data_IF_578407139392
#
_entry.id   IF_578407139392
#
_cell.length_a   1.000
_cell.length_b   1.000
_cell.length_c   1.000
_cell.angle_alpha   90.00
_cell.angle_beta   90.00
_cell.angle_gamma   90.00
#
_symmetry.space_group_name_H-M   'P 1'
#
loop_
_entity.id
_entity.type
_entity.pdbx_description
1 polymer ?
#
# COMPACT_ATOMS: atom_id res chain seq x y z
N UNK A 1 -8.00 15.38 -22.27
CA UNK A 1 -7.80 14.97 -20.88
C UNK A 1 -7.96 13.96 -21.15
N UNK A 2 -7.14 13.04 -20.56
CA UNK A 2 -6.83 11.20 -20.85
C UNK A 2 -7.23 10.49 -19.30
N UNK A 3 -8.42 10.21 -19.68
CA UNK A 3 -8.68 9.51 -18.65
C UNK A 3 -8.68 7.78 -18.31
N UNK A 4 -7.96 7.80 -17.68
CA UNK A 4 -7.19 6.30 -17.38
C UNK A 4 -8.23 5.80 -17.18
N UNK A 5 -8.61 4.27 -18.05
CA UNK A 5 -9.68 3.11 -18.17
C UNK A 5 -9.28 2.27 -16.86
N UNK A 6 -8.89 2.24 -16.13
CA UNK A 6 -8.76 1.83 -14.44
C UNK A 6 -9.08 2.91 -13.74
N UNK A 7 -10.25 3.75 -12.92
CA UNK A 7 -10.35 4.09 -12.00
C UNK A 7 -9.40 4.89 -11.12
N UNK A 8 -8.80 5.76 -10.75
CA UNK A 8 -7.81 6.34 -9.57
C UNK A 8 -6.69 5.81 -10.00
N UNK A 9 -6.13 5.14 -10.93
CA UNK A 9 -4.32 4.96 -10.69
C UNK A 9 -3.61 6.06 -11.36
N UNK A 10 -3.71 7.46 -11.44
CA UNK A 10 -2.99 8.58 -11.91
C UNK A 10 -1.16 8.90 -11.61
N UNK A 11 -1.29 7.96 -9.94
CA UNK A 11 -0.14 8.38 -9.16
C UNK A 11 1.48 7.27 -10.03
N UNK A 12 0.92 6.41 -10.47
CA UNK A 12 1.98 5.68 -10.87
C UNK A 12 2.35 5.39 -12.02
N UNK A 13 1.44 6.35 -13.07
CA UNK A 13 1.41 5.52 -14.69
C UNK A 13 1.98 7.10 -14.96
N UNK A 14 2.01 7.92 -14.30
CA UNK A 14 2.21 9.52 -14.58
C UNK A 14 3.50 10.52 -14.51
N UNK A 15 3.92 9.63 -12.92
CA UNK A 15 5.34 10.02 -12.46
C UNK A 15 6.49 9.58 -12.85
N UNK A 16 7.54 10.29 -13.88
CA UNK A 16 8.99 9.84 -14.50
C UNK A 16 9.52 9.52 -13.63
N UNK A 17 9.69 9.94 -12.01
CA UNK A 17 10.08 9.45 -11.49
C UNK A 17 10.39 8.47 -10.63
N UNK A 18 9.10 7.22 -10.68
CA UNK A 18 8.87 5.95 -10.59
C UNK A 18 9.08 4.92 -11.93
N UNK A 19 9.14 5.62 -12.85
CA UNK A 19 9.62 4.49 -14.39
C UNK A 19 10.17 3.39 -13.76
N UNK A 20 11.28 3.42 -12.99
CA UNK A 20 12.10 2.44 -11.91
C UNK A 20 11.66 1.41 -10.54
N UNK A 21 10.20 2.34 -10.64
CA UNK A 21 9.65 1.59 -9.68
C UNK A 21 8.66 -0.08 -9.89
N UNK A 22 8.98 -1.47 -9.37
CA UNK A 22 8.39 -2.34 -9.11
C UNK A 22 7.03 -1.95 -9.22
N UNK A 23 6.42 -2.45 -10.29
CA UNK A 23 4.95 -2.37 -10.24
C UNK A 23 4.70 -3.77 -9.99
N UNK A 24 3.64 -4.04 -9.39
CA UNK A 24 2.56 -5.23 -9.07
C UNK A 24 2.28 -5.90 -10.40
N UNK A 25 3.18 -7.37 -10.91
CA UNK A 25 2.64 -8.15 -11.84
C UNK A 25 1.23 -8.01 -12.19
N UNK A 26 0.50 -8.45 -13.49
CA UNK A 26 -0.47 -8.50 -13.85
C UNK A 26 -1.36 -9.62 -12.95
N UNK A 27 -0.43 -10.98 -12.35
CA UNK A 27 -0.45 -12.16 -11.51
C UNK A 27 -0.90 -11.73 -9.98
N UNK A 28 0.06 -11.15 -9.79
CA UNK A 28 0.03 -10.24 -8.10
C UNK A 28 -1.48 -9.50 -8.32
N UNK A 29 -1.93 -8.54 -8.99
CA UNK A 29 -2.88 -8.02 -8.70
C UNK A 29 -3.98 -8.61 -8.99
N UNK A 30 -4.53 -9.87 -9.40
CA UNK A 30 -5.42 -10.32 -9.81
C UNK A 30 -5.50 -11.15 -8.80
N UNK A 31 -4.51 -11.80 -8.04
CA UNK A 31 -4.59 -12.55 -6.53
C UNK A 31 -4.56 -11.44 -5.24
N UNK A 32 -4.16 -10.55 -5.00
CA UNK A 32 -4.56 -9.13 -4.47
C UNK A 32 -5.79 -8.92 -3.99
N UNK A 33 -6.59 -8.52 -5.47
CA UNK A 33 -8.14 -8.49 -5.99
C UNK A 33 -9.04 -9.47 -5.20
N UNK A 34 -8.93 -10.83 -5.57
CA UNK A 34 -9.50 -11.83 -4.67
C UNK A 34 -9.49 -12.23 -3.56
N UNK A 35 -8.49 -11.30 -3.09
CA UNK A 35 -8.91 -11.67 -1.13
C UNK A 35 -9.86 -10.73 -0.54
N UNK A 36 -10.13 -11.19 0.36
CA UNK A 36 -11.27 -10.44 1.30
C UNK A 36 -10.86 -9.72 2.18
N UNK A 37 -11.09 -8.82 2.91
CA UNK A 37 -10.71 -7.25 3.44
C UNK A 37 -10.02 -7.53 4.45
N UNK A 38 -10.24 -8.79 5.83
CA UNK A 38 -9.45 -9.22 6.55
C UNK A 38 -8.32 -9.96 5.96
N UNK A 39 -8.43 -10.61 5.02
CA UNK A 39 -7.23 -10.99 4.38
C UNK A 39 -5.78 -9.89 3.62
N UNK A 40 -6.44 -9.03 3.00
CA UNK A 40 -6.10 -7.75 2.76
C UNK A 40 -5.27 -7.22 4.15
N UNK A 41 -6.12 -6.96 4.91
CA UNK A 41 -5.65 -6.04 6.49
C UNK A 41 -4.24 -7.17 6.80
N UNK A 42 -4.49 -8.24 6.97
CA UNK A 42 -3.17 -9.32 7.23
C UNK A 42 -2.40 -9.28 6.57
N UNK A 43 -2.42 -8.74 5.18
CA UNK A 43 -1.44 -8.75 4.58
C UNK A 43 -0.71 -7.41 4.76
N UNK A 44 -1.32 -6.37 4.83
CA UNK A 44 -0.55 -5.23 5.09
C UNK A 44 0.19 -5.03 6.00
N UNK A 45 -0.54 -5.38 7.47
CA UNK A 45 0.16 -5.82 8.26
C UNK A 45 1.43 -6.03 8.12
N UNK A 46 1.45 -7.64 7.98
CA UNK A 46 2.77 -7.78 7.62
C UNK A 46 4.03 -7.57 7.00
N UNK A 47 3.18 -6.83 5.60
CA UNK A 47 4.19 -6.11 4.98
C UNK A 47 4.85 -5.02 5.74
N UNK A 48 3.70 -4.39 6.15
CA UNK A 48 4.16 -2.59 7.29
C UNK A 48 5.38 -2.87 8.08
N UNK A 49 5.50 -4.11 8.96
CA UNK A 49 6.24 -4.64 9.94
C UNK A 49 7.46 -5.09 9.14
N UNK A 50 7.38 -5.34 8.12
CA UNK A 50 8.99 -5.60 6.66
C UNK A 50 9.40 -4.43 6.84
N UNK A 51 8.29 -3.68 6.31
CA UNK A 51 8.76 -1.97 6.14
C UNK A 51 9.97 -1.55 7.31
N UNK A 52 8.81 -1.09 8.79
CA UNK A 52 9.35 -0.76 9.48
C UNK A 52 11.10 -0.99 9.62
N UNK A 53 10.97 -2.12 10.04
CA UNK A 53 12.27 -2.79 10.28
C UNK A 53 13.69 -2.23 8.58
N UNK A 54 12.96 -2.68 7.62
CA UNK A 54 14.13 -1.80 6.49
C UNK A 54 14.62 -0.22 6.62
N UNK A 55 13.58 0.36 7.08
CA UNK A 55 12.82 1.78 6.26
C UNK A 55 13.26 2.91 7.66
N UNK A 56 14.05 2.50 8.56
CA UNK A 56 14.08 3.55 9.27
C UNK A 56 13.78 5.13 9.88
N UNK A 57 14.73 5.89 8.49
CA UNK A 57 14.51 6.71 8.28
C UNK A 57 12.80 7.48 8.07
N UNK A 58 11.75 6.20 7.37
CA UNK A 58 10.17 6.38 7.70
C UNK A 58 9.97 6.16 8.95
N UNK A 59 10.23 5.56 9.64
CA UNK A 59 9.62 4.75 10.66
C UNK A 59 8.33 5.72 11.03
N UNK A 60 8.55 6.19 11.61
CA UNK A 60 7.51 7.48 12.06
C UNK A 60 5.83 7.20 11.00
N UNK A 61 6.22 7.53 9.72
CA UNK A 61 4.78 7.59 8.64
C UNK A 61 4.43 5.77 8.45
N UNK A 62 5.61 4.94 8.77
CA UNK A 62 5.11 3.89 8.50
C UNK A 62 4.31 3.32 9.75
N UNK A 63 5.05 3.68 10.92
CA UNK A 63 4.26 3.28 12.19
C UNK A 63 2.47 4.01 11.99
N UNK A 64 2.28 5.17 11.88
CA UNK A 64 1.24 5.59 11.50
C UNK A 64 0.56 4.97 10.19
N UNK A 65 1.01 4.75 9.55
CA UNK A 65 0.19 3.73 8.54
C UNK A 65 -0.06 2.33 9.51
N UNK A 66 1.11 2.14 10.05
CA UNK A 66 0.71 0.72 10.48
C UNK A 66 -0.44 0.50 11.76
N UNK A 67 -0.37 1.56 12.34
CA UNK A 67 -1.65 1.67 13.49
C UNK A 67 -3.12 1.69 12.80
N UNK A 68 -2.97 2.42 11.48
CA UNK A 68 -4.31 2.34 10.88
C UNK A 68 -4.87 1.21 10.40
N UNK A 69 -4.00 0.56 10.12
CA UNK A 69 -4.32 -0.64 9.24
C UNK A 69 -4.50 -2.17 10.52
N UNK A 70 -3.62 -1.95 12.14
CA UNK A 70 -3.87 -2.59 13.04
C UNK A 70 -5.37 -2.68 13.85
N UNK A 71 -5.61 -1.63 14.02
CA UNK A 71 -7.23 -0.93 14.11
C UNK A 71 -8.22 -1.01 13.57
N UNK A 72 -8.06 -1.51 12.15
CA UNK A 72 -8.96 -2.04 10.81
C UNK A 72 -8.53 -3.55 10.63
N UNK A 73 -8.01 -3.97 11.08
CA UNK A 73 -7.55 -5.30 11.20
C UNK A 73 -8.21 -5.77 13.26
N UNK A 74 -8.26 -5.01 13.83
CA UNK A 74 -8.41 -5.63 15.02
C UNK A 74 -10.30 -5.95 15.36
N UNK A 75 -10.98 -4.81 14.44
CA UNK A 75 -11.88 -4.88 14.03
C UNK A 75 -12.97 -6.08 13.12
N UNK A 76 -12.11 -6.53 12.33
CA UNK A 76 -12.52 -7.06 11.56
C UNK A 76 -12.84 -8.09 12.01
N UNK A 77 -13.73 -9.15 11.00
CA UNK A 77 -14.06 -10.63 11.16
C UNK A 77 -12.27 -11.60 10.88
N UNK A 78 -11.69 -11.56 11.25
CA UNK A 78 -10.77 -12.38 11.94
C UNK A 78 -10.81 -13.56 10.97
N UNK A 79 -12.21 -14.52 11.36
CA UNK A 79 -12.50 -15.82 11.03
C UNK A 79 -12.69 -15.95 9.29
N UNK A 80 -12.59 -14.88 9.01
CA UNK A 80 -12.36 -14.92 7.38
C UNK A 80 -11.18 -14.68 5.97
N UNK A 81 -10.31 -14.40 7.22
CA UNK A 81 -9.22 -14.20 6.73
C UNK A 81 -8.25 -15.44 6.39
N UNK A 82 -7.98 -15.46 5.46
CA UNK A 82 -6.88 -16.38 4.58
C UNK A 82 -5.01 -16.01 5.39
N UNK A 83 -4.08 -17.34 5.47
CA UNK A 83 -3.02 -17.08 5.28
C UNK A 83 -2.38 -16.25 4.09
N UNK A 84 -2.07 -15.17 4.10
CA UNK A 84 -1.57 -14.77 3.10
C UNK A 84 0.10 -14.71 2.81
N UNK A 85 0.86 -15.75 3.53
CA UNK A 85 2.60 -15.61 3.73
C UNK A 85 3.17 -16.03 2.16
N UNK A 86 2.36 -16.88 1.28
CA UNK A 86 2.67 -17.39 -0.21
C UNK A 86 2.67 -16.11 -0.89
N UNK A 87 1.88 -14.80 -0.44
CA UNK A 87 2.22 -13.13 -1.09
C UNK A 87 3.32 -12.51 -0.42
N UNK A 88 3.14 -12.08 0.82
CA UNK A 88 3.74 -11.45 1.57
C UNK A 88 5.26 -11.31 1.00
N UNK A 89 6.01 -12.56 0.64
CA UNK A 89 7.20 -12.43 -0.12
C UNK A 89 7.66 -11.42 -1.33
N UNK A 90 6.46 -11.42 -1.82
CA UNK A 90 6.35 -10.35 -3.09
C UNK A 90 5.39 -9.04 -3.25
N UNK A 91 4.76 -8.98 -1.91
CA UNK A 91 4.16 -7.66 -1.85
C UNK A 91 4.68 -6.90 -0.81
N UNK A 92 5.51 -7.60 0.01
CA UNK A 92 6.55 -6.42 0.61
C UNK A 92 7.63 -5.77 -0.32
N UNK A 93 8.24 -6.60 -1.09
CA UNK A 93 9.30 -6.20 -2.31
C UNK A 93 8.57 -4.59 -3.30
N UNK A 94 7.35 -4.88 -3.07
CA UNK A 94 6.95 -3.21 -3.43
C UNK A 94 7.02 -2.10 -2.73
N UNK A 95 7.11 -1.23 -2.92
CA UNK A 95 6.94 0.44 -2.62
C UNK A 95 5.60 0.29 -1.72
N UNK A 96 5.38 1.35 -0.42
CA UNK A 96 4.40 1.48 0.00
C UNK A 96 3.48 1.83 -0.83
N UNK A 97 3.81 2.58 -1.54
CA UNK A 97 2.36 3.47 -2.56
C UNK A 97 1.87 1.99 -3.38
N UNK A 98 3.11 1.05 -3.73
CA UNK A 98 2.15 0.17 -4.60
C UNK A 98 1.41 -0.95 -3.63
N UNK A 99 2.22 -0.94 -2.80
CA UNK A 99 1.22 -2.07 -1.48
C UNK A 99 0.24 -1.35 -0.98
N UNK A 100 -0.46 -0.12 -1.05
CA UNK A 100 -1.50 0.79 -0.43
C UNK A 100 -2.32 1.55 -1.87
N UNK A 101 -1.99 0.56 -2.86
CA UNK A 101 -2.79 1.36 -3.97
C UNK A 101 -4.28 0.34 -3.84
N UNK A 102 -5.15 0.85 -5.17
CA UNK A 102 -6.54 0.50 -5.04
C UNK A 102 -7.11 -0.91 -4.88
N UNK A 103 -5.77 -1.81 -5.97
CA UNK A 103 -6.35 -3.43 -5.44
C UNK A 103 -5.96 -3.94 -4.49
N UNK A 104 -5.18 -2.99 -3.60
CA UNK A 104 -5.05 -3.27 -1.96
C UNK A 104 -6.46 -2.81 -1.45
N UNK A 105 -6.47 -1.66 -1.22
CA UNK A 105 -7.17 -1.05 -0.25
C UNK A 105 -8.69 -0.67 -0.99
N UNK A 106 -8.67 -0.71 -2.00
CA UNK A 106 -10.26 -0.07 -3.24
C UNK A 106 -11.44 -0.84 -2.63
N UNK A 107 -11.41 -1.34 -2.24
CA UNK A 107 -12.52 -2.40 -1.29
C UNK A 107 -12.97 -2.01 0.02
N UNK A 108 -11.78 -1.18 0.71
CA UNK A 108 -11.71 -0.93 2.40
C UNK A 108 -13.32 -0.10 2.19
N UNK A 109 -13.30 0.17 3.65
CA UNK A 109 -14.55 1.16 4.01
C UNK A 109 -14.09 2.56 3.73
N UNK A 110 -14.95 3.62 3.18
CA UNK A 110 -14.69 4.81 2.86
C UNK A 110 -13.71 5.86 3.10
N UNK A 111 -13.73 5.22 4.94
CA UNK A 111 -13.42 6.03 6.35
C UNK A 111 -11.71 5.25 6.50
N UNK A 112 -11.69 4.08 5.92
CA UNK A 112 -10.06 3.35 6.54
C UNK A 112 -9.75 3.97 4.89
N UNK A 113 -10.30 3.94 3.81
CA UNK A 113 -9.46 4.23 2.66
C UNK A 113 -8.80 5.24 2.55
N UNK A 114 -9.95 6.49 3.56
CA UNK A 114 -9.21 7.84 2.96
C UNK A 114 -8.05 7.74 4.43
N UNK A 115 -8.18 7.97 5.52
CA UNK A 115 -7.10 7.37 6.40
C UNK A 115 -6.00 7.05 5.95
N UNK A 116 -5.73 5.93 5.07
CA UNK A 116 -4.50 5.42 4.29
C UNK A 116 -4.31 6.17 3.49
N UNK A 117 -4.85 7.26 2.66
CA UNK A 117 -4.81 8.26 1.64
C UNK A 117 -4.14 9.29 2.35
N UNK A 118 -4.67 9.89 3.25
CA UNK A 118 -3.90 10.82 4.15
C UNK A 118 -2.59 10.65 4.53
N UNK A 119 -2.20 9.50 5.01
CA UNK A 119 -0.96 9.28 5.27
C UNK A 119 0.13 9.21 4.48
N UNK A 120 -0.18 8.32 3.31
CA UNK A 120 0.32 8.20 1.64
C UNK A 120 0.59 9.76 1.37
N UNK A 121 -0.28 10.34 1.86
CA UNK A 121 0.27 11.88 1.28
C UNK A 121 1.00 12.42 2.18
N UNK A 122 1.16 12.33 3.39
CA UNK A 122 1.87 13.17 4.00
C UNK A 122 3.72 12.15 4.19
N UNK A 123 3.32 11.12 4.03
CA UNK A 123 4.85 10.35 3.42
C UNK A 123 5.42 10.50 2.58
N UNK A 124 4.49 10.84 1.44
CA UNK A 124 5.48 12.21 0.38
C UNK A 124 6.04 13.26 0.15
N UNK A 125 5.20 14.15 1.34
CA UNK A 125 5.73 15.44 1.79
C UNK A 125 6.58 15.68 2.52
N UNK A 126 7.31 14.21 3.37
CA UNK A 126 8.08 14.27 4.28
C UNK A 126 9.14 13.19 3.19
N UNK A 127 9.11 12.67 2.11
CA UNK A 127 10.21 12.38 1.67
C UNK A 127 11.04 13.58 0.65
N UNK A 128 12.44 13.73 1.55
CA UNK A 128 13.33 14.73 0.82
C UNK A 128 13.07 14.32 -1.03
N UNK A 129 12.37 15.19 -1.48
CA UNK A 129 12.89 15.74 -3.03
C UNK A 129 14.32 14.91 -3.46
N UNK A 130 14.40 14.60 -4.45
CA UNK A 130 15.74 14.99 -4.78
C UNK A 130 16.18 16.09 -5.55
N UNK A 131 16.85 17.01 -4.64
CA UNK A 131 17.43 17.87 -5.06
C UNK A 131 18.39 17.94 -6.48
N UNK A 132 17.88 17.98 -7.70
CA UNK A 132 18.40 17.75 -8.93
C UNK A 132 19.45 18.45 -8.74
N UNK A 133 20.89 17.96 -8.78
CA UNK A 133 22.45 18.59 -8.62
C UNK A 133 22.19 19.78 -10.02
N UNK A 134 22.18 20.97 -9.90
CA UNK A 134 22.34 22.06 -11.23
C UNK A 134 23.59 21.52 -11.65
#
# INVERSE_FOLDING_TARGET
YGHCEVGWECLYCHHAEHRNVLRPTKRLRLKLRGLTVPSKLLLLRNCLEIKSAKMPRWLPSIQALQAIIEDAWATADQQSAIDVRFMQGRASNLPISALLGDHMIGDFEPLLYNSIQEELTRLKMTSPVPVRAA
#
